data_IF_500119178114
#
_entry.id   IF_500119178114
#
_cell.length_a   1.000
_cell.length_b   1.000
_cell.length_c   1.000
_cell.angle_alpha   90.00
_cell.angle_beta   90.00
_cell.angle_gamma   90.00
#
_symmetry.space_group_name_H-M   'P 1'
#
loop_
_entity.id
_entity.type
_entity.pdbx_description
1 polymer ?
#
# COMPACT_ATOMS: atom_id res chain seq x y z
N UNK A 1 -10.73 2.90 -6.18
CA UNK A 1 -9.57 1.76 -5.92
C UNK A 1 -8.37 1.58 -5.30
N UNK A 2 -8.23 1.16 -4.34
CA UNK A 2 -6.95 1.45 -3.30
C UNK A 2 -5.52 0.67 -4.16
N UNK A 3 -5.96 0.51 -5.48
CA UNK A 3 -4.76 -0.08 -6.17
C UNK A 3 -4.43 1.47 -6.72
N UNK A 4 -5.21 2.05 -7.36
CA UNK A 4 -4.92 3.65 -7.05
C UNK A 4 -3.16 4.24 -6.78
N UNK A 5 -3.85 3.93 -5.24
CA UNK A 5 -3.12 4.80 -4.43
C UNK A 5 -1.95 4.20 -4.55
N UNK A 6 -1.52 2.66 -4.78
CA UNK A 6 -0.25 2.38 -5.02
C UNK A 6 0.55 2.27 -6.41
N UNK A 7 -0.47 3.32 -7.16
CA UNK A 7 0.34 3.29 -8.67
C UNK A 7 0.26 4.92 -8.70
N UNK A 8 0.21 5.70 -7.64
CA UNK A 8 0.21 6.86 -7.35
C UNK A 8 1.72 7.20 -7.79
N UNK A 9 2.75 7.96 -9.02
CA UNK A 9 3.63 8.00 -9.27
C UNK A 9 4.54 8.96 -7.93
N UNK A 10 3.88 9.18 -7.21
CA UNK A 10 4.55 9.85 -5.90
C UNK A 10 5.31 9.07 -4.81
N UNK A 11 4.12 8.12 -4.82
CA UNK A 11 3.97 7.12 -3.66
C UNK A 11 5.12 5.79 -4.37
N UNK A 12 5.28 5.25 -5.91
CA UNK A 12 5.97 4.44 -6.52
C UNK A 12 7.19 4.95 -6.39
N UNK A 13 7.71 5.84 -6.14
CA UNK A 13 9.26 6.59 -6.26
C UNK A 13 9.66 6.64 -4.94
N UNK A 14 8.62 6.01 -3.55
CA UNK A 14 9.30 6.14 -2.21
C UNK A 14 10.03 5.08 -2.49
N UNK A 15 11.20 5.15 -2.10
CA UNK A 15 12.29 3.92 -1.77
C UNK A 15 12.03 2.93 -0.80
N UNK A 16 10.91 3.37 0.09
CA UNK A 16 10.59 2.44 1.51
C UNK A 16 8.93 1.79 1.19
N UNK A 17 8.16 2.55 0.33
CA UNK A 17 7.10 2.13 -0.42
C UNK A 17 6.16 2.84 0.16
N UNK A 18 4.20 2.25 0.41
CA UNK A 18 3.40 3.37 1.12
C UNK A 18 2.79 2.67 2.33
N UNK A 19 3.00 3.53 3.10
CA UNK A 19 2.72 2.77 4.73
C UNK A 19 0.91 3.02 4.86
N UNK A 20 0.78 2.13 5.91
CA UNK A 20 -1.03 1.99 6.20
C UNK A 20 -1.45 3.40 6.55
N UNK A 21 -0.59 3.82 7.36
CA UNK A 21 -1.27 5.39 7.62
C UNK A 21 -1.61 6.80 6.38
N UNK A 22 -0.72 6.27 4.91
CA UNK A 22 -1.11 7.35 3.83
C UNK A 22 -1.86 6.52 3.28
N UNK A 23 -2.03 5.27 3.34
CA UNK A 23 -3.40 4.91 2.52
C UNK A 23 -4.65 5.28 2.94
N UNK A 24 -5.12 4.96 4.47
CA UNK A 24 -5.86 5.34 5.05
C UNK A 24 -6.51 7.11 5.22
N UNK A 25 -5.22 7.86 4.81
CA UNK A 25 -5.49 8.94 4.70
C UNK A 25 -5.73 9.29 3.64
N UNK A 26 -5.48 8.68 2.29
CA UNK A 26 -5.68 9.21 0.51
C UNK A 26 -7.43 8.52 0.30
N UNK A 27 -7.83 7.41 1.15
CA UNK A 27 -8.58 6.73 1.08
C UNK A 27 -10.15 7.34 2.33
N UNK A 28 -9.42 8.24 3.03
CA UNK A 28 -9.92 8.67 4.07
C UNK A 28 -11.05 7.49 4.75
N UNK A 29 -10.53 6.78 5.08
CA UNK A 29 -10.86 5.42 5.53
C UNK A 29 -9.70 4.91 6.95
N UNK A 30 -10.73 4.76 7.86
CA UNK A 30 -9.89 4.34 9.28
C UNK A 30 -8.66 2.85 8.72
N UNK A 31 -7.60 3.10 9.96
CA UNK A 31 -6.53 2.01 9.61
C UNK A 31 -6.32 0.85 9.61
N UNK A 32 -7.51 0.21 10.57
CA UNK A 32 -8.03 -0.89 10.65
C UNK A 32 -8.73 -1.47 9.26
N UNK A 33 -9.15 -0.67 8.29
CA UNK A 33 -9.86 -0.85 7.16
C UNK A 33 -8.70 -0.89 5.83
N UNK A 34 -7.93 -0.34 5.76
CA UNK A 34 -6.67 0.56 5.41
C UNK A 34 -5.97 -0.89 5.61
N UNK A 35 -5.70 -1.53 6.67
CA UNK A 35 -4.85 -2.56 7.07
C UNK A 35 -5.32 -3.89 6.42
N UNK A 36 -6.32 -4.05 6.72
CA UNK A 36 -7.74 -5.19 6.11
C UNK A 36 -7.18 -5.69 4.60
N UNK A 37 -7.44 -4.00 3.53
CA UNK A 37 -7.75 -4.07 2.45
C UNK A 37 -6.19 -4.30 1.72
N UNK A 38 -5.30 -3.99 2.18
CA UNK A 38 -3.82 -3.91 2.23
C UNK A 38 -3.38 -5.69 2.37
N UNK A 39 -3.77 -6.48 3.55
CA UNK A 39 -3.10 -7.91 3.70
C UNK A 39 -4.13 -8.70 2.66
N UNK A 40 -5.29 -8.14 2.29
CA UNK A 40 -5.69 -8.27 1.31
C UNK A 40 -5.42 -8.72 0.11
N UNK A 41 -4.89 -7.06 -1.05
CA UNK A 41 -3.85 -6.88 -1.83
C UNK A 41 -2.48 -7.98 -1.60
N UNK A 42 -2.04 -8.32 -0.63
CA UNK A 42 -0.93 -8.95 -0.54
C UNK A 42 -1.06 -10.55 -0.46
N UNK A 43 -2.47 -11.05 -0.01
CA UNK A 43 -2.93 -12.61 -0.04
C UNK A 43 -3.16 -12.91 -1.80
N UNK A 44 -3.38 -11.78 -2.60
CA UNK A 44 -3.71 -11.68 -3.89
C UNK A 44 -2.27 -11.37 -4.79
N UNK A 45 -0.97 -11.49 -4.02
CA UNK A 45 -0.21 -11.32 -4.29
C UNK A 45 0.53 -9.89 -5.17
N UNK A 46 -0.52 -9.03 -5.37
CA UNK A 46 -0.37 -7.83 -5.76
C UNK A 46 0.47 -6.68 -4.90
N UNK A 47 0.49 -6.85 -3.76
CA UNK A 47 1.49 -6.09 -2.67
C UNK A 47 2.72 -7.00 -2.15
N UNK A 48 3.68 -6.77 -1.90
CA UNK A 48 4.74 -6.95 -1.10
C UNK A 48 5.15 -6.37 0.27
N UNK A 49 5.43 -6.56 1.58
CA UNK A 49 6.22 -5.49 2.42
C UNK A 49 7.93 -5.23 2.14
N UNK A 50 7.83 -3.98 2.61
CA UNK A 50 9.37 -4.10 2.50
C UNK A 50 9.89 -4.13 3.64
N UNK A 51 11.35 -3.40 3.41
CA UNK A 51 11.95 -3.37 4.78
C UNK A 51 11.74 -3.16 6.25
N UNK A 52 10.23 -2.00 6.26
CA UNK A 52 9.93 -1.98 7.12
C UNK A 52 8.28 -2.64 7.60
N UNK A 53 7.83 -3.35 8.41
CA UNK A 53 6.71 -4.15 8.82
C UNK A 53 5.56 -3.15 8.30
N UNK A 54 5.81 -1.89 8.19
CA UNK A 54 4.28 -1.10 7.64
C UNK A 54 4.40 -0.06 6.49
N UNK A 55 5.70 -0.74 5.92
CA UNK A 55 5.38 -0.33 4.21
C UNK A 55 5.73 -1.25 3.23
N UNK A 56 4.75 -1.51 1.65
CA UNK A 56 4.20 -1.80 1.39
C UNK A 56 4.36 -1.41 -0.38
N UNK A 57 4.82 -2.54 -1.32
CA UNK A 57 5.09 -1.41 -2.47
C UNK A 57 4.59 -2.46 -3.32
N UNK A 58 3.80 -2.53 -4.54
CA UNK A 58 2.95 -2.96 -5.78
C UNK A 58 3.99 -4.04 -6.74
N UNK A 59 4.07 -5.30 -6.23
CA UNK A 59 4.51 -6.07 -7.24
C UNK A 59 4.37 -5.90 -8.84
N UNK A 60 3.18 -5.09 -9.40
CA UNK A 60 3.43 -4.69 -10.76
C UNK A 60 3.76 -3.39 -11.19
N UNK A 61 4.63 -2.65 -10.53
CA UNK A 61 5.25 -1.57 -10.22
C UNK A 61 7.22 -2.52 -10.06
N UNK A 62 7.28 -3.30 -10.30
CA UNK A 62 8.62 -4.14 -9.98
C UNK A 62 9.37 -3.99 -11.28
#
# INVERSE_FOLDING_TARGET
>A
MVMNVFHDPVLVNLEHGVSIAQVASRLNISDALARSTVAHLIDLGNLYPTIDDNHYKSTLNG
#
